data_IF_341630200466
#
_entry.id   IF_341630200466
#
_cell.length_a   1.000
_cell.length_b   1.000
_cell.length_c   1.000
_cell.angle_alpha   90.00
_cell.angle_beta   90.00
_cell.angle_gamma   90.00
#
_symmetry.space_group_name_H-M   'P 1'
#
loop_
_entity.id
_entity.type
_entity.pdbx_description
1 polymer ?
#
# COMPACT_ATOMS: atom_id res chain seq x y z
N UNK A 1 0.93 -9.24 25.22
CA UNK A 1 0.63 -7.75 24.98
C UNK A 1 1.92 -6.73 24.80
N UNK A 2 2.79 -7.25 24.00
CA UNK A 2 3.82 -5.87 23.99
C UNK A 2 4.00 -4.20 24.22
N UNK A 3 3.71 -4.19 25.51
CA UNK A 3 3.62 -2.86 25.56
C UNK A 3 4.81 -1.98 25.01
N UNK A 4 4.26 -1.52 23.87
CA UNK A 4 5.38 -0.43 23.30
C UNK A 4 5.76 0.46 24.21
N UNK A 5 7.28 1.03 24.17
CA UNK A 5 7.76 1.90 24.96
C UNK A 5 6.91 3.47 25.00
N UNK A 6 7.26 4.36 25.68
CA UNK A 6 6.77 5.48 25.71
C UNK A 6 7.33 6.34 24.95
N UNK A 7 9.03 5.60 24.90
CA UNK A 7 9.52 6.52 24.02
C UNK A 7 9.62 6.42 22.54
N UNK A 8 9.26 5.10 21.93
CA UNK A 8 9.04 4.48 20.93
C UNK A 8 8.21 5.03 20.23
N UNK A 9 6.65 5.46 20.91
CA UNK A 9 5.79 6.11 20.78
C UNK A 9 6.03 7.74 20.26
N UNK A 10 7.12 8.34 21.53
CA UNK A 10 7.06 9.87 21.15
C UNK A 10 7.96 9.98 19.71
N UNK A 11 8.58 8.47 19.54
CA UNK A 11 9.67 8.82 18.00
C UNK A 11 8.66 8.41 17.10
N UNK A 12 7.55 7.69 16.77
CA UNK A 12 6.40 7.39 15.56
C UNK A 12 5.61 8.81 15.64
N UNK A 13 5.23 9.46 16.54
CA UNK A 13 4.39 10.77 17.18
C UNK A 13 5.59 11.82 15.82
N UNK A 14 6.90 11.90 16.70
CA UNK A 14 7.34 13.52 15.77
C UNK A 14 7.58 12.70 14.46
N UNK A 15 8.08 11.64 14.06
CA UNK A 15 8.06 11.23 12.61
C UNK A 15 6.85 11.28 11.70
N UNK A 16 5.65 11.29 12.28
CA UNK A 16 4.32 11.22 11.96
C UNK A 16 4.19 12.84 11.96
N UNK A 17 5.36 13.98 12.60
CA UNK A 17 4.61 14.96 12.24
C UNK A 17 5.88 15.75 11.36
N UNK A 18 6.21 14.97 11.13
CA UNK A 18 7.51 15.82 9.98
C UNK A 18 6.68 15.38 8.62
N UNK A 19 6.51 14.42 8.36
CA UNK A 19 5.89 13.85 7.41
C UNK A 19 4.38 14.69 7.20
N UNK A 20 3.72 15.01 7.93
CA UNK A 20 2.72 15.44 8.17
C UNK A 20 2.96 16.97 7.57
N UNK A 21 3.75 17.86 8.08
CA UNK A 21 4.16 19.22 7.69
C UNK A 21 4.88 19.17 6.06
N UNK A 22 5.97 18.43 5.98
CA UNK A 22 6.26 17.97 4.54
C UNK A 22 5.16 17.76 3.63
N UNK A 23 3.89 17.08 4.12
CA UNK A 23 2.56 16.58 3.29
C UNK A 23 1.92 18.32 2.89
N UNK A 24 2.05 18.72 4.22
CA UNK A 24 1.18 20.09 4.43
C UNK A 24 1.59 21.49 3.21
N UNK A 25 3.35 21.24 3.25
CA UNK A 25 3.88 21.98 2.92
C UNK A 25 4.01 21.79 1.11
N UNK A 26 3.78 20.19 0.61
CA UNK A 26 3.77 20.40 -0.48
C UNK A 26 1.88 20.28 -1.26
N UNK A 27 0.95 20.51 -0.26
CA UNK A 27 -0.14 20.56 -0.88
C UNK A 27 -1.35 19.18 -1.05
N UNK A 28 -0.21 17.98 -1.10
CA UNK A 28 -0.57 17.01 -0.67
C UNK A 28 -1.58 16.27 0.24
N UNK A 29 -2.96 16.67 -0.18
CA UNK A 29 -4.03 16.38 0.69
C UNK A 29 -3.95 14.95 0.52
N UNK A 30 -3.56 13.89 0.78
CA UNK A 30 -3.47 12.61 0.77
C UNK A 30 -3.14 11.77 1.77
N UNK A 31 -3.83 10.63 2.37
CA UNK A 31 -2.97 9.85 3.30
C UNK A 31 -1.94 9.49 3.11
N UNK A 32 -0.42 9.10 3.74
CA UNK A 32 0.48 8.88 3.47
C UNK A 32 0.17 6.85 3.52
N UNK A 33 -0.88 6.32 3.51
CA UNK A 33 -1.24 5.22 3.58
C UNK A 33 -1.85 4.80 2.26
N UNK A 34 -2.49 3.46 1.85
CA UNK A 34 -3.52 2.62 1.22
C UNK A 34 -4.68 3.32 1.43
N UNK A 35 -5.35 3.41 1.09
CA UNK A 35 -7.25 3.39 1.21
C UNK A 35 -7.73 2.10 0.94
N UNK A 36 -8.87 2.14 1.67
CA UNK A 36 -9.68 1.10 0.93
C UNK A 36 -10.01 0.53 -0.47
N UNK A 37 -10.10 2.18 -1.05
CA UNK A 37 -10.62 2.05 -2.02
C UNK A 37 -9.65 1.51 -3.57
N UNK A 38 -8.03 1.97 -2.92
CA UNK A 38 -7.15 1.80 -3.73
C UNK A 38 -6.58 0.17 -3.55
N UNK A 39 -6.47 -0.24 -2.11
CA UNK A 39 -6.53 -1.58 -2.10
C UNK A 39 -7.61 -2.63 -2.86
N UNK A 40 -8.81 -2.46 -2.84
CA UNK A 40 -9.83 -3.21 -3.29
C UNK A 40 -9.90 -3.10 -5.33
N UNK A 41 -9.63 -1.42 -5.70
CA UNK A 41 -8.82 -1.34 -6.90
C UNK A 41 -7.28 -2.89 -7.72
N UNK A 42 -6.20 -2.15 -6.44
CA UNK A 42 -5.16 -3.21 -6.82
C UNK A 42 -5.47 -4.79 -7.02
N UNK A 43 -6.12 -5.12 -6.15
CA UNK A 43 -6.22 -6.48 -5.29
C UNK A 43 -7.63 -7.02 -6.90
N UNK A 44 -8.40 -6.40 -7.35
CA UNK A 44 -9.04 -6.59 -8.15
C UNK A 44 -8.75 -7.06 -9.60
N UNK A 45 -7.98 -5.63 -9.83
CA UNK A 45 -7.12 -5.96 -10.80
C UNK A 45 -5.86 -6.96 -11.44
N UNK A 46 -5.30 -7.05 -10.37
CA UNK A 46 -4.74 -8.32 -9.96
C UNK A 46 -5.06 -9.64 -10.32
N UNK A 47 -6.43 -9.68 -9.41
CA UNK A 47 -6.84 -10.92 -9.27
C UNK A 47 -7.71 -11.29 -11.24
N UNK A 48 -7.74 -10.21 -11.69
CA UNK A 48 -8.32 -10.43 -13.01
C UNK A 48 -6.72 -10.92 -14.06
N UNK A 49 -5.62 -10.52 -13.93
CA UNK A 49 -4.28 -11.02 -14.42
C UNK A 49 -4.74 -12.08 -14.13
N UNK A 50 -4.56 -13.00 -12.91
CA UNK A 50 -4.47 -14.05 -12.28
C UNK A 50 -5.62 -14.73 -13.05
N UNK A 51 -6.75 -14.10 -13.68
CA UNK A 51 -7.90 -15.13 -13.75
C UNK A 51 -8.09 -15.38 -15.25
N UNK A 52 -7.15 -14.68 -16.09
CA UNK A 52 -6.52 -14.44 -17.53
C UNK A 52 -5.13 -15.62 -17.92
N UNK A 53 -4.87 -16.26 -16.55
CA UNK A 53 -3.86 -17.06 -16.98
C UNK A 53 -2.18 -16.55 -16.39
N UNK A 54 -2.25 -15.30 -15.95
CA UNK A 54 -1.11 -14.41 -15.70
C UNK A 54 -0.53 -15.46 -14.51
N UNK A 55 0.51 -15.52 -14.53
CA UNK A 55 1.87 -16.41 -13.23
C UNK A 55 1.81 -15.74 -12.44
N UNK A 56 1.30 -15.93 -11.35
CA UNK A 56 1.21 -15.88 -9.77
C UNK A 56 2.85 -15.76 -9.17
N UNK A 57 2.85 -14.63 -8.41
CA UNK A 57 4.07 -14.38 -7.87
C UNK A 57 4.58 -15.04 -6.36
N UNK A 58 3.70 -15.79 -6.01
CA UNK A 58 3.36 -16.54 -4.66
C UNK A 58 3.43 -17.81 -4.91
N UNK A 59 4.02 -18.77 -4.05
CA UNK A 59 3.99 -20.29 -4.83
C UNK A 59 2.66 -20.55 -4.04
N UNK A 60 1.81 -21.05 -4.85
CA UNK A 60 0.41 -21.43 -4.90
C UNK A 60 0.23 -22.93 -3.95
N UNK A 61 1.16 -23.76 -4.24
CA UNK A 61 1.45 -24.62 -4.00
C UNK A 61 1.84 -24.97 -2.04
N UNK A 62 2.64 -23.88 -1.79
CA UNK A 62 3.00 -24.11 -0.56
C UNK A 62 1.51 -22.92 0.57
N UNK A 63 0.76 -22.47 -0.38
CA UNK A 63 -0.42 -22.10 0.27
C UNK A 63 -1.28 -22.50 0.34
N UNK A 64 -1.62 -23.75 -0.83
CA UNK A 64 -3.17 -24.20 -0.83
C UNK A 64 -4.02 -23.57 -1.37
N UNK A 65 -3.78 -22.35 -1.95
CA UNK A 65 -5.01 -21.50 -2.53
C UNK A 65 -5.46 -21.06 -3.82
N UNK A 66 -6.28 -21.83 -4.32
CA UNK A 66 -6.46 -21.61 -5.97
C UNK A 66 -6.94 -20.33 -5.83
N UNK A 67 -7.96 -19.39 -5.34
CA UNK A 67 -8.95 -18.02 -5.81
C UNK A 67 -7.73 -17.41 -6.07
N UNK A 68 -8.33 -16.65 -7.63
CA UNK A 68 -7.50 -14.98 -7.85
C UNK A 68 -6.93 -14.43 -6.80
N UNK A 69 -8.24 -14.30 -6.04
CA UNK A 69 -8.69 -12.99 -5.15
C UNK A 69 -7.82 -13.44 -4.42
N UNK A 70 -7.55 -14.45 -3.74
CA UNK A 70 -6.59 -14.10 -2.21
C UNK A 70 -5.08 -14.51 -2.67
N UNK A 71 -4.84 -15.22 -3.77
CA UNK A 71 -3.93 -15.11 -4.29
C UNK A 71 -3.09 -13.50 -4.45
N UNK A 72 -3.91 -13.02 -4.80
CA UNK A 72 -3.56 -11.26 -5.09
C UNK A 72 -4.03 -10.37 -3.62
N UNK A 73 -4.36 -10.87 -3.08
CA UNK A 73 -4.38 -10.54 -1.79
C UNK A 73 -2.87 -10.84 -0.80
N UNK A 74 -2.79 -12.31 -1.24
CA UNK A 74 -1.25 -12.50 -0.56
C UNK A 74 -0.12 -12.09 -1.11
N UNK A 75 0.04 -11.96 -2.46
CA UNK A 75 1.02 -10.98 -3.58
C UNK A 75 1.13 -9.82 -2.60
N UNK A 76 -0.03 -8.61 -2.81
CA UNK A 76 -0.36 -7.75 -2.18
C UNK A 76 0.37 -7.59 -0.46
N UNK A 77 -0.16 -8.62 -0.15
CA UNK A 77 0.98 -8.47 1.79
C UNK A 77 1.57 -8.58 1.94
N UNK A 78 2.75 -9.53 0.92
CA UNK A 78 4.09 -9.71 0.33
C UNK A 78 4.60 -8.29 -0.14
N UNK A 79 4.00 -7.52 -0.31
CA UNK A 79 4.76 -6.38 -1.41
C UNK A 79 4.98 -6.50 -2.36
N UNK A 80 4.81 -8.23 -3.37
CA UNK A 80 5.57 -8.18 -4.55
C UNK A 80 4.96 -7.52 -5.87
N UNK A 81 3.83 -7.12 -5.80
CA UNK A 81 3.17 -6.22 -6.88
C UNK A 81 3.81 -5.10 -6.94
N UNK A 82 4.25 -4.69 -8.67
CA UNK A 82 4.80 -3.61 -8.87
C UNK A 82 3.49 -2.85 -9.57
N UNK A 83 2.80 -1.69 -8.76
CA UNK A 83 1.59 -1.21 -9.21
C UNK A 83 2.10 0.73 -9.12
N UNK A 84 1.64 1.32 -9.98
CA UNK A 84 1.90 2.38 -10.01
C UNK A 84 0.10 3.05 -9.89
N UNK A 85 -0.11 3.51 -8.48
CA UNK A 85 -0.90 4.54 -8.22
C UNK A 85 -1.14 5.75 -8.75
N UNK A 86 -1.79 6.44 -9.67
CA UNK A 86 -2.31 7.77 -9.72
C UNK A 86 -3.45 8.21 -9.22
N UNK A 87 -3.38 9.54 -8.23
CA UNK A 87 -4.42 10.31 -6.94
C UNK A 87 -4.28 11.29 -8.18
N UNK A 88 -5.78 11.66 -8.68
CA UNK A 88 -6.18 13.20 -9.15
C UNK A 88 -6.41 13.87 -8.13
N UNK A 89 -5.76 15.14 -7.94
CA UNK A 89 -6.05 15.87 -7.00
C UNK A 89 -7.26 17.31 -7.72
N UNK A 90 -8.19 17.73 -6.77
CA UNK A 90 -8.72 18.79 -7.17
C UNK A 90 -8.04 19.81 -7.62
N UNK A 91 -8.24 20.05 -9.02
CA UNK A 91 -7.63 20.93 -9.87
C UNK A 91 -6.90 20.32 -11.20
N UNK A 92 -7.07 18.99 -11.50
CA UNK A 92 -6.54 18.53 -12.66
C UNK A 92 -5.29 18.00 -12.37
N UNK A 93 -4.55 18.14 -10.87
CA UNK A 93 -3.06 17.68 -10.78
C UNK A 93 -3.19 16.52 -10.68
N UNK A 94 -2.16 15.69 -11.38
CA UNK A 94 -1.91 14.27 -10.81
C UNK A 94 -1.02 13.65 -9.81
N UNK A 95 -1.10 12.92 -8.92
CA UNK A 95 0.56 12.39 -8.33
C UNK A 95 0.33 11.21 -8.54
N UNK A 96 1.92 10.52 -9.09
CA UNK A 96 2.17 9.20 -9.27
C UNK A 96 3.16 8.92 -8.14
N UNK A 97 2.38 7.72 -7.73
CA UNK A 97 3.18 7.05 -6.55
C UNK A 97 3.44 5.31 -6.70
N UNK A 98 4.62 5.26 -6.94
CA UNK A 98 4.48 3.43 -6.67
C UNK A 98 4.43 2.83 -5.17
N UNK A 99 3.65 1.57 -5.51
CA UNK A 99 3.07 0.70 -4.33
C UNK A 99 3.88 0.81 -3.46
N UNK A 100 5.00 0.14 -3.80
CA UNK A 100 6.49 -0.22 -2.91
C UNK A 100 6.57 1.09 -2.15
N UNK A 101 6.85 2.41 -2.45
CA UNK A 101 7.14 3.58 -1.79
C UNK A 101 5.89 3.91 -1.04
N UNK A 102 4.93 3.84 -0.92
CA UNK A 102 3.74 3.61 0.07
C UNK A 102 3.07 2.30 1.00
N UNK A 103 3.91 1.40 0.74
CA UNK A 103 4.10 0.64 1.66
C UNK A 103 4.87 0.60 2.73
N UNK A 104 6.37 0.68 2.51
CA UNK A 104 7.21 1.28 3.07
C UNK A 104 6.89 2.35 4.04
N UNK A 105 6.16 3.55 3.47
CA UNK A 105 5.77 4.26 4.60
C UNK A 105 4.88 4.29 5.24
N UNK A 106 3.70 3.12 5.17
CA UNK A 106 2.87 2.76 6.28
C UNK A 106 3.70 1.69 7.22
N UNK A 107 4.44 1.11 7.06
CA UNK A 107 5.13 0.29 7.82
C UNK A 107 6.26 1.13 8.98
N UNK A 108 6.47 2.40 8.30
CA UNK A 108 7.35 3.16 9.09
C UNK A 108 6.16 4.43 10.57
N UNK A 109 5.15 4.44 9.87
CA UNK A 109 4.09 4.69 10.47
C UNK A 109 3.61 4.08 12.00
#
# INVERSE_FOLDING_TARGET
METVSTAELLERVNKLAELLEKALAKRELYPPRLTKYEVARIVGARATQLAMGAQPLVDIQELAITDPVLIAMEELKRGLLDFVIVRELPGGKTVKIRLKDLLELEKSL
#
